data_IF_533443832438
#
_entry.id   IF_533443832438
#
_cell.length_a   1.000
_cell.length_b   1.000
_cell.length_c   1.000
_cell.angle_alpha   90.00
_cell.angle_beta   90.00
_cell.angle_gamma   90.00
#
_symmetry.space_group_name_H-M   'P 1'
#
loop_
_entity.id
_entity.type
_entity.pdbx_description
1 polymer ?
#
# COMPACT_ATOMS: atom_id res chain seq x y z
N UNK A 1 18.09 27.52 -3.19
CA UNK A 1 17.85 27.09 -4.80
C UNK A 1 16.11 27.21 -4.76
N UNK A 2 15.63 26.54 -3.05
CA UNK A 2 13.98 26.37 -3.57
C UNK A 2 13.24 27.71 -3.44
N UNK A 3 13.64 28.48 -3.09
CA UNK A 3 12.93 29.91 -2.80
C UNK A 3 13.20 30.30 -4.15
N UNK A 4 14.13 29.96 -5.28
CA UNK A 4 13.87 31.07 -6.57
C UNK A 4 13.44 30.00 -7.36
N UNK A 5 12.82 29.07 -7.35
CA UNK A 5 12.06 27.86 -7.92
C UNK A 5 10.32 28.01 -7.01
N UNK A 6 10.18 28.48 -5.98
CA UNK A 6 8.82 28.52 -5.42
C UNK A 6 8.57 30.12 -6.15
N UNK A 7 9.33 31.08 -6.16
CA UNK A 7 8.78 32.64 -6.83
C UNK A 7 8.57 32.07 -8.43
N UNK A 8 9.08 31.25 -9.28
CA UNK A 8 8.84 31.22 -10.48
C UNK A 8 7.58 30.29 -10.76
N UNK A 9 7.07 29.75 -9.65
CA UNK A 9 6.16 29.03 -9.92
C UNK A 9 4.90 29.44 -9.57
N UNK A 10 4.75 30.39 -8.49
CA UNK A 10 3.97 31.08 -8.02
C UNK A 10 2.54 31.73 -8.86
N UNK A 11 3.09 31.91 -10.32
CA UNK A 11 2.18 32.47 -10.85
C UNK A 11 1.32 31.51 -10.84
N UNK A 12 1.62 30.26 -11.18
CA UNK A 12 0.55 28.94 -11.52
C UNK A 12 -0.11 28.77 -10.65
N UNK A 13 -0.35 28.95 -9.38
CA UNK A 13 -1.26 28.89 -8.11
C UNK A 13 -1.53 27.78 -7.48
N UNK A 14 -0.29 26.51 -8.25
CA UNK A 14 -0.21 25.50 -7.78
C UNK A 14 0.47 24.92 -6.33
N UNK A 15 0.18 24.00 -5.37
CA UNK A 15 0.60 24.02 -4.14
C UNK A 15 2.19 23.44 -4.32
N UNK A 16 2.88 24.27 -3.47
CA UNK A 16 4.50 23.97 -3.80
C UNK A 16 4.85 22.79 -2.30
N UNK A 17 5.52 22.17 -2.43
CA UNK A 17 5.86 21.30 -1.56
C UNK A 17 7.44 21.29 -1.48
N UNK A 18 7.79 21.48 -0.34
CA UNK A 18 9.27 21.04 0.03
C UNK A 18 9.55 20.04 0.14
N UNK A 19 10.65 19.35 -0.23
CA UNK A 19 11.34 18.33 0.27
C UNK A 19 12.68 17.95 -0.35
N UNK A 20 13.21 16.79 -0.32
CA UNK A 20 15.08 15.51 -0.10
C UNK A 20 14.54 15.56 -2.29
N UNK A 21 15.09 15.12 -2.59
CA UNK A 21 15.50 14.39 -4.56
C UNK A 21 14.35 13.87 -4.19
N UNK A 22 15.37 12.82 -2.94
CA UNK A 22 14.43 11.44 -3.34
C UNK A 22 12.97 11.16 -2.83
N UNK A 23 12.61 11.96 -2.24
CA UNK A 23 11.43 12.49 -1.53
C UNK A 23 10.35 12.57 -2.81
N UNK A 24 10.86 13.89 -3.61
CA UNK A 24 10.36 14.23 -4.89
C UNK A 24 9.87 13.14 -6.03
N UNK A 25 11.01 12.45 -6.03
CA UNK A 25 11.15 11.13 -6.88
C UNK A 25 10.11 10.25 -6.85
N UNK A 26 10.03 10.03 -5.54
CA UNK A 26 9.33 9.04 -5.11
C UNK A 26 7.95 9.06 -5.03
N UNK A 27 7.36 10.87 -5.34
CA UNK A 27 6.40 10.99 -5.01
C UNK A 27 5.86 11.02 -6.33
N UNK A 28 6.63 11.42 -7.49
CA UNK A 28 6.44 10.94 -9.01
C UNK A 28 6.37 9.76 -9.43
N UNK A 29 7.42 8.94 -9.06
CA UNK A 29 7.22 7.31 -8.99
C UNK A 29 5.80 6.64 -9.12
N UNK A 30 5.27 7.20 -7.40
CA UNK A 30 3.89 6.40 -6.89
C UNK A 30 3.31 7.03 -7.45
N UNK A 31 3.23 8.62 -7.73
CA UNK A 31 2.05 8.88 -8.70
C UNK A 31 1.60 8.06 -10.15
N UNK A 32 3.10 8.24 -11.25
CA UNK A 32 2.75 7.23 -11.97
C UNK A 32 2.29 5.66 -12.08
N UNK A 33 3.03 5.26 -10.70
CA UNK A 33 2.33 3.65 -10.40
C UNK A 33 1.18 3.58 -10.36
N UNK A 34 1.14 4.02 -9.33
CA UNK A 34 -0.30 4.11 -8.76
C UNK A 34 -1.79 3.84 -9.97
N UNK A 35 -1.09 5.01 -11.23
CA UNK A 35 -2.13 5.20 -12.40
C UNK A 35 -2.00 4.36 -13.13
N UNK A 36 -0.97 3.42 -13.21
CA UNK A 36 -0.54 2.49 -14.20
C UNK A 36 -1.44 1.18 -13.68
N UNK A 37 -1.16 0.74 -12.40
CA UNK A 37 -1.68 -0.37 -11.20
C UNK A 37 -3.15 0.14 -11.91
N UNK A 38 -3.58 0.93 -11.42
CA UNK A 38 -5.43 1.40 -12.03
C UNK A 38 -6.02 0.66 -13.05
N UNK A 39 -5.44 1.68 -13.87
CA UNK A 39 -5.43 1.43 -15.37
C UNK A 39 -5.36 -0.24 -15.68
N UNK A 40 -4.07 -1.60 -15.17
CA UNK A 40 -4.42 -2.78 -15.62
C UNK A 40 -5.10 -3.46 -15.27
N UNK A 41 -5.57 -2.87 -13.82
CA UNK A 41 -7.09 -3.56 -13.21
C UNK A 41 -8.21 -3.15 -14.09
N UNK A 42 -8.44 -1.94 -14.03
CA UNK A 42 -9.43 -1.86 -15.39
C UNK A 42 -9.47 -2.32 -16.58
N UNK A 43 -8.40 -2.35 -17.07
CA UNK A 43 -8.24 -3.36 -18.14
C UNK A 43 -8.70 -4.46 -18.29
N UNK A 44 -7.82 -5.61 -17.50
CA UNK A 44 -8.02 -7.09 -16.65
C UNK A 44 -9.38 -7.21 -16.66
N UNK A 45 -10.23 -6.25 -15.49
CA UNK A 45 -11.67 -6.42 -15.86
C UNK A 45 -12.55 -6.19 -16.97
N UNK A 46 -12.01 -5.34 -17.83
CA UNK A 46 -12.56 -5.29 -19.16
C UNK A 46 -12.19 -6.46 -20.10
N UNK A 47 -11.61 -7.16 -20.03
CA UNK A 47 -11.26 -8.34 -20.45
C UNK A 47 -12.32 -9.35 -20.13
N UNK A 48 -12.53 -9.64 -18.98
CA UNK A 48 -13.34 -10.51 -17.97
C UNK A 48 -14.83 -9.56 -18.41
N UNK A 49 -15.18 -8.65 -18.51
CA UNK A 49 -16.57 -8.45 -18.66
C UNK A 49 -17.13 -8.93 -20.28
N UNK A 50 -15.94 -8.23 -21.29
CA UNK A 50 -15.78 -8.93 -23.07
C UNK A 50 -16.30 -10.31 -23.00
N UNK A 51 -15.55 -11.20 -22.20
CA UNK A 51 -15.70 -12.77 -22.37
C UNK A 51 -16.64 -13.23 -21.76
N UNK A 52 -17.17 -12.22 -20.77
CA UNK A 52 -18.72 -13.10 -19.81
C UNK A 52 -19.73 -11.96 -20.83
N UNK A 53 -19.76 -11.41 -22.09
CA UNK A 53 -20.61 -10.92 -22.55
C UNK A 53 -21.49 -9.42 -21.47
N UNK A 54 -20.81 -8.96 -20.79
CA UNK A 54 -21.30 -7.99 -19.78
C UNK A 54 -20.64 -6.69 -20.22
N UNK A 55 -21.35 -5.39 -19.67
CA UNK A 55 -21.43 -4.03 -20.07
C UNK A 55 -20.08 -3.44 -19.06
N UNK A 56 -19.01 -3.60 -19.34
CA UNK A 56 -18.18 -2.83 -18.30
C UNK A 56 -17.95 -1.65 -18.59
N UNK A 57 -18.73 -0.74 -18.96
CA UNK A 57 -18.84 0.40 -18.33
C UNK A 57 -19.82 0.70 -17.78
N UNK A 58 -21.14 0.34 -17.99
CA UNK A 58 -21.93 0.71 -16.75
C UNK A 58 -21.36 0.02 -15.21
N UNK A 59 -20.94 -0.87 -15.51
CA UNK A 59 -19.93 -1.85 -14.43
C UNK A 59 -18.94 -0.56 -13.69
N UNK A 60 -18.27 -0.21 -14.80
CA UNK A 60 -17.13 0.64 -13.91
C UNK A 60 -17.78 2.04 -13.77
N UNK A 61 -19.07 2.30 -13.96
CA UNK A 61 -19.97 3.12 -13.69
C UNK A 61 -20.02 3.55 -12.05
N UNK A 62 -20.47 1.99 -12.04
CA UNK A 62 -21.07 1.87 -10.31
C UNK A 62 -19.69 1.63 -10.00
N UNK A 63 -19.00 1.36 -9.78
CA UNK A 63 -17.89 0.84 -9.31
C UNK A 63 -17.22 2.28 -8.78
N UNK A 64 -17.26 3.37 -9.77
CA UNK A 64 -16.85 4.91 -9.16
C UNK A 64 -17.44 5.38 -8.79
N UNK A 65 -18.38 5.10 -8.38
CA UNK A 65 -19.12 5.67 -7.02
C UNK A 65 -19.53 5.04 -5.59
N UNK A 66 -18.80 3.79 -5.86
CA UNK A 66 -19.39 3.24 -5.17
C UNK A 66 -17.96 2.65 -3.65
N UNK A 67 -16.97 2.02 -4.77
CA UNK A 67 -15.49 2.36 -4.15
C UNK A 67 -14.54 3.10 -3.41
N UNK A 68 -14.65 2.93 -2.45
CA UNK A 68 -13.78 3.52 -1.24
C UNK A 68 -12.18 4.10 -1.75
N UNK A 69 -12.23 3.36 -2.78
CA UNK A 69 -10.73 3.77 -3.27
C UNK A 69 -10.60 3.87 -4.56
N UNK A 70 -11.44 4.76 -5.16
CA UNK A 70 -11.67 5.50 -6.26
C UNK A 70 -12.13 7.25 -5.84
N UNK A 71 -13.11 7.18 -4.86
CA UNK A 71 -13.45 8.47 -4.40
C UNK A 71 -13.02 8.94 -3.09
N UNK A 72 -12.67 8.38 -2.48
CA UNK A 72 -11.72 8.62 -1.11
C UNK A 72 -10.03 8.92 -1.58
N UNK A 73 -9.34 10.05 -1.80
CA UNK A 73 -8.03 10.11 -2.23
C UNK A 73 -7.23 9.22 -0.83
N UNK A 74 -7.34 9.17 0.51
CA UNK A 74 -7.33 8.97 1.36
C UNK A 74 -7.04 7.58 1.95
N UNK A 75 -8.39 6.91 1.22
CA UNK A 75 -8.13 5.12 1.50
C UNK A 75 -6.98 4.42 1.17
N UNK A 76 -6.36 3.89 1.63
CA UNK A 76 -5.53 2.88 1.16
C UNK A 76 -3.66 4.01 1.80
N UNK A 77 -4.08 4.64 2.05
CA UNK A 77 -2.74 5.60 1.90
C UNK A 77 -2.22 5.66 3.18
N UNK A 78 -2.79 4.90 4.54
CA UNK A 78 -2.77 4.50 5.69
C UNK A 78 -1.88 3.23 5.71
N UNK A 79 -1.09 3.34 6.70
CA UNK A 79 0.08 2.10 6.89
C UNK A 79 -1.27 1.24 7.91
N UNK A 80 -2.05 0.34 7.31
CA UNK A 80 -2.88 -0.67 8.03
C UNK A 80 -2.26 -1.96 7.81
N UNK A 81 -1.50 -2.41 7.79
CA UNK A 81 -0.77 -3.72 7.12
C UNK A 81 -1.49 -4.38 5.88
N UNK A 82 -1.13 -5.76 5.83
CA UNK A 82 -1.92 -6.08 5.08
C UNK A 82 -3.64 -5.84 4.85
N UNK A 83 -4.51 -6.01 3.58
CA UNK A 83 -5.72 -5.97 3.48
C UNK A 83 -6.34 -7.26 4.42
N UNK A 84 -7.02 -7.36 5.33
CA UNK A 84 -7.57 -8.18 5.77
C UNK A 84 -9.23 -8.13 6.29
N UNK A 85 -9.91 -8.89 7.06
CA UNK A 85 -11.11 -8.68 7.36
C UNK A 85 -12.10 -9.52 6.08
N UNK A 86 -13.55 -9.56 6.59
CA UNK A 86 -14.00 -10.65 6.22
C UNK A 86 -14.77 -10.28 4.38
N UNK A 87 -14.24 -9.08 3.77
CA UNK A 87 -14.61 -9.21 2.47
C UNK A 87 -13.82 -9.22 1.51
N UNK A 88 -12.61 -8.22 1.87
CA UNK A 88 -11.43 -8.37 0.91
C UNK A 88 -10.75 -9.59 0.82
N UNK A 89 -10.61 -10.19 1.74
CA UNK A 89 -9.63 -11.61 1.30
C UNK A 89 -10.65 -12.95 0.48
N UNK A 90 -11.68 -12.69 1.23
CA UNK A 90 -12.55 -13.42 0.69
C UNK A 90 -13.18 -13.15 -0.43
N UNK A 91 -13.34 -12.25 -1.30
CA UNK A 91 -13.91 -11.98 -2.87
C UNK A 91 -12.71 -11.85 -3.59
N UNK A 92 -11.80 -11.23 -3.01
CA UNK A 92 -10.33 -11.88 -4.41
C UNK A 92 -9.99 -12.51 -4.10
N UNK A 93 -9.90 -14.12 -3.39
CA UNK A 93 -9.42 -15.28 -3.54
C UNK A 93 -10.91 -16.48 -4.58
N UNK A 94 -11.87 -15.66 -4.50
CA UNK A 94 -13.13 -16.03 -5.00
C UNK A 94 -13.31 -16.04 -6.58
N UNK A 95 -13.08 -14.44 -6.93
CA UNK A 95 -13.00 -14.02 -8.20
C UNK A 95 -11.52 -14.63 -8.57
N UNK A 96 -10.65 -14.52 -7.95
CA UNK A 96 -9.26 -15.13 -8.71
C UNK A 96 -9.50 -17.06 -9.05
N UNK A 97 -10.23 -17.51 -7.84
CA UNK A 97 -10.40 -19.36 -8.25
C UNK A 97 -11.58 -19.07 -9.55
N UNK A 98 -12.31 -18.30 -9.83
CA UNK A 98 -13.55 -18.36 -10.74
C UNK A 98 -13.06 -17.81 -11.83
N UNK A 99 -12.25 -17.05 -11.86
CA UNK A 99 -11.51 -16.40 -13.33
C UNK A 99 -10.19 -17.68 -13.71
N UNK A 100 -9.52 -18.80 -12.76
CA UNK A 100 -8.90 -19.51 -13.64
C UNK A 100 -9.86 -20.59 -13.78
N UNK A 101 -11.16 -21.25 -13.18
CA UNK A 101 -11.97 -21.55 -13.69
C UNK A 101 -12.23 -21.61 -14.98
N UNK A 102 -12.42 -20.45 -15.57
CA UNK A 102 -13.21 -19.93 -16.38
C UNK A 102 -12.35 -19.77 -17.60
N UNK A 103 -11.22 -19.55 -17.29
CA UNK A 103 -10.15 -19.60 -18.16
C UNK A 103 -9.50 -18.13 -18.24
N UNK A 104 -10.11 -17.09 -17.78
CA UNK A 104 -9.39 -15.76 -17.42
C UNK A 104 -7.96 -15.32 -17.07
N UNK A 105 -7.37 -14.57 -17.93
CA UNK A 105 -6.17 -14.42 -17.55
C UNK A 105 -6.42 -13.13 -16.35
N UNK A 106 -5.96 -13.18 -14.52
CA UNK A 106 -6.78 -12.52 -14.11
C UNK A 106 -5.45 -11.83 -12.85
N UNK A 107 -4.37 -11.96 -13.65
CA UNK A 107 -2.72 -11.67 -14.01
C UNK A 107 -2.30 -10.81 -12.36
N UNK A 108 -3.27 -9.30 -12.42
CA UNK A 108 -3.52 -8.25 -11.59
C UNK A 108 -3.54 -8.51 -10.39
N UNK A 109 -4.67 -9.14 -10.05
CA UNK A 109 -5.46 -9.43 -9.13
C UNK A 109 -4.64 -10.97 -8.20
N UNK A 110 -3.89 -12.01 -9.17
CA UNK A 110 -3.26 -12.96 -8.40
C UNK A 110 -1.88 -11.96 -7.93
N UNK A 111 -1.05 -10.86 -8.30
CA UNK A 111 -0.52 -10.38 -8.03
C UNK A 111 -0.66 -9.55 -7.05
N UNK A 112 -1.80 -9.42 -6.97
CA UNK A 112 -2.42 -8.24 -5.19
C UNK A 112 -2.09 -9.38 -3.79
N UNK A 113 -2.77 -10.42 -5.14
CA UNK A 113 -2.79 -11.39 -3.19
C UNK A 113 -1.94 -12.04 -2.83
N UNK A 114 -0.80 -12.50 -3.76
CA UNK A 114 0.48 -12.96 -3.34
C UNK A 114 1.15 -11.98 -2.36
N UNK A 115 1.21 -10.46 -3.09
CA UNK A 115 2.03 -9.20 -2.51
C UNK A 115 0.94 -9.63 -0.62
N UNK A 116 -0.06 -9.24 -0.84
CA UNK A 116 -0.72 -9.55 0.30
C UNK A 116 -0.35 -10.50 1.25
N UNK A 117 -0.47 -11.24 0.91
CA UNK A 117 0.15 -12.62 1.81
C UNK A 117 1.77 -12.42 2.32
N UNK A 118 2.38 -12.47 1.16
CA UNK A 118 3.72 -11.78 1.58
C UNK A 118 4.35 -11.23 2.46
N UNK A 119 3.79 -10.03 2.40
CA UNK A 119 3.87 -8.88 3.69
C UNK A 119 3.17 -9.51 4.51
N UNK A 120 1.98 -10.05 5.18
CA UNK A 120 1.48 -10.65 6.20
C UNK A 120 2.59 -11.42 6.60
N UNK A 121 3.06 -12.90 5.88
CA UNK A 121 4.28 -13.19 6.62
C UNK A 121 4.96 -12.45 7.20
N UNK A 122 5.75 -11.65 6.54
CA UNK A 122 6.49 -10.20 6.63
C UNK A 122 6.74 -9.64 7.97
N UNK A 123 5.47 -9.60 8.44
CA UNK A 123 4.91 -8.84 9.62
C UNK A 123 4.97 -9.57 10.82
N UNK A 124 4.52 -11.29 10.39
CA UNK A 124 4.55 -11.88 11.27
C UNK A 124 5.70 -12.46 11.73
N UNK A 125 7.04 -12.79 11.02
CA UNK A 125 8.51 -12.54 11.10
C UNK A 125 9.21 -12.02 11.31
N UNK A 126 9.06 -10.21 11.58
CA UNK A 126 9.07 -9.25 12.17
C UNK A 126 9.52 -9.40 13.72
N UNK A 127 10.60 -9.20 14.18
CA UNK A 127 11.07 -9.53 15.92
C UNK A 127 10.20 -8.20 16.49
N UNK A 128 9.14 -8.04 17.18
CA UNK A 128 8.13 -7.52 17.73
C UNK A 128 9.08 -6.11 18.39
N UNK A 129 8.90 -5.19 18.10
CA UNK A 129 9.46 -4.00 19.20
C UNK A 129 9.56 -4.62 20.54
N UNK A 130 10.26 -4.74 20.85
CA UNK A 130 10.45 -4.60 22.41
C UNK A 130 9.64 -3.72 23.37
N UNK A 131 9.02 -4.50 24.18
CA UNK A 131 7.63 -3.55 24.67
C UNK A 131 8.50 -2.94 25.73
N UNK A 132 7.93 -1.68 26.47
CA UNK A 132 8.32 -0.28 27.09
C UNK A 132 8.79 -0.79 28.32
N UNK A 133 8.34 -1.99 28.79
CA UNK A 133 8.72 -2.78 29.94
C UNK A 133 10.12 -3.76 29.90
N UNK A 134 9.93 -4.35 28.61
CA UNK A 134 11.63 -5.33 28.41
C UNK A 134 12.60 -4.04 28.07
N UNK A 135 12.46 -2.92 27.55
CA UNK A 135 13.57 -1.61 27.23
C UNK A 135 14.25 -1.20 28.64
N UNK A 136 13.00 -1.04 29.87
CA UNK A 136 12.98 -0.41 31.22
C UNK A 136 13.88 -2.03 32.20
N UNK A 137 13.83 -3.15 31.84
CA UNK A 137 14.35 -4.08 32.58
C UNK A 137 15.53 -4.24 31.61
N UNK A 138 16.07 -4.23 30.61
CA UNK A 138 17.37 -3.81 30.18
C UNK A 138 18.06 -3.30 30.32
N UNK A 139 17.33 -1.67 30.54
CA UNK A 139 18.38 -0.71 30.92
C UNK A 139 18.46 -0.78 32.25
N UNK A 140 18.01 -1.30 33.02
CA UNK A 140 18.24 -1.95 34.62
C UNK A 140 19.28 -2.68 34.96
N UNK A 141 19.51 -3.93 33.89
CA UNK A 141 20.48 -4.77 34.10
C UNK A 141 21.73 -4.08 33.38
N UNK A 142 21.91 -3.36 32.48
CA UNK A 142 23.31 -2.52 31.97
C UNK A 142 23.50 -1.76 33.14
N UNK A 143 22.53 -1.70 34.00
CA UNK A 143 23.35 -0.07 35.04
C UNK A 143 23.66 -0.88 36.09
N UNK A 144 23.73 -2.29 36.85
CA UNK A 144 23.73 -3.23 37.64
C UNK A 144 25.25 -4.13 37.36
N UNK A 145 25.64 -4.16 36.21
CA UNK A 145 26.83 -4.41 35.71
C UNK A 145 28.06 -3.48 35.75
N UNK A 146 28.31 -2.26 35.85
CA UNK A 146 28.95 -1.15 35.71
C UNK A 146 29.03 -0.98 37.49
N UNK A 147 28.79 -1.51 38.38
CA UNK A 147 29.14 -1.31 39.79
C UNK A 147 29.73 -2.27 40.80
N UNK A 148 30.86 -3.14 39.76
CA UNK A 148 31.38 -3.95 40.48
C UNK A 148 32.79 -3.06 40.52
N UNK A 149 33.43 -3.23 42.12
CA UNK A 149 34.45 -2.63 42.37
C UNK A 149 35.91 -3.29 42.10
N UNK A 150 36.74 -2.45 41.82
CA UNK A 150 37.63 -3.72 41.38
C UNK A 150 38.47 -3.98 42.73
N UNK A 151 38.57 -4.64 43.31
CA UNK A 151 39.17 -5.13 44.73
C UNK A 151 40.66 -5.20 44.09
N UNK A 152 41.60 -5.10 44.78
CA UNK A 152 42.58 -4.86 44.91
C UNK A 152 43.63 -5.98 45.72
#
# INVERSE_FOLDING_TARGET
>A
GGEIITKLYEPFNAPIEHGTASEAEMQKNGHNLFNAVKISFFNEMRAVCKTENLDAQKIFQSVAQSCEGIWNGMYGLRDFGPFDGECLPKDTQAFLDWGVLRGHKVAVLDAVIRQNNQYALELQSAPRPATAQQEKLAAQQSTSVSLEPASA
#
